data_IF_415302019161
#
_entry.id   IF_415302019161
#
_cell.length_a   1.000
_cell.length_b   1.000
_cell.length_c   1.000
_cell.angle_alpha   90.00
_cell.angle_beta   90.00
_cell.angle_gamma   90.00
#
_symmetry.space_group_name_H-M   'P 1'
#
loop_
_entity.id
_entity.type
_entity.pdbx_description
1 polymer ?
#
# COMPACT_ATOMS: atom_id res chain seq x y z
N UNK A 1 42.39 -69.87 3.61
CA UNK A 1 42.04 -70.68 2.38
C UNK A 1 41.15 -69.40 1.70
N UNK A 2 42.14 -69.19 0.47
CA UNK A 2 42.48 -67.67 -0.07
C UNK A 2 41.58 -68.17 -1.01
N UNK A 3 40.35 -67.22 -2.21
CA UNK A 3 39.54 -67.22 -2.94
C UNK A 3 39.42 -66.17 -3.95
N UNK A 4 40.17 -65.61 -4.99
CA UNK A 4 40.87 -65.31 -5.99
C UNK A 4 39.82 -65.21 -6.65
N UNK A 5 39.07 -63.83 -7.13
CA UNK A 5 38.04 -63.93 -8.23
C UNK A 5 38.72 -63.01 -9.51
N UNK A 6 38.76 -63.69 -10.43
CA UNK A 6 39.10 -62.89 -11.71
C UNK A 6 38.19 -61.96 -11.86
N UNK A 7 38.13 -60.63 -12.80
CA UNK A 7 37.81 -59.59 -12.97
C UNK A 7 37.97 -59.61 -14.76
N UNK A 8 36.98 -60.01 -15.38
CA UNK A 8 36.67 -59.56 -17.03
C UNK A 8 36.65 -58.45 -17.57
N UNK A 9 37.88 -57.52 -17.87
CA UNK A 9 37.50 -56.25 -18.23
C UNK A 9 36.81 -56.59 -19.68
N UNK A 10 35.51 -56.20 -20.31
CA UNK A 10 35.05 -55.64 -21.54
C UNK A 10 34.98 -54.20 -22.08
N UNK A 11 35.68 -54.15 -22.89
CA UNK A 11 35.65 -52.94 -23.84
C UNK A 11 34.68 -52.59 -24.71
N UNK A 12 33.64 -51.66 -24.25
CA UNK A 12 33.07 -51.12 -25.13
C UNK A 12 33.09 -49.83 -26.25
N UNK A 13 33.78 -50.13 -26.98
CA UNK A 13 33.87 -49.02 -27.89
C UNK A 13 32.38 -47.91 -28.18
N UNK A 14 32.38 -46.88 -27.71
CA UNK A 14 31.19 -46.17 -27.74
C UNK A 14 31.72 -44.55 -28.70
N UNK A 15 30.92 -44.84 -30.32
CA UNK A 15 31.36 -43.72 -31.05
C UNK A 15 30.71 -42.61 -30.50
N UNK A 16 31.28 -41.31 -30.38
CA UNK A 16 30.76 -39.96 -29.81
C UNK A 16 30.36 -39.76 -31.55
N UNK A 17 28.61 -39.13 -31.79
CA UNK A 17 28.31 -38.62 -32.33
C UNK A 17 28.36 -36.80 -32.00
N UNK A 18 29.28 -36.27 -32.38
CA UNK A 18 29.27 -34.97 -32.19
C UNK A 18 27.78 -34.32 -32.56
N UNK A 19 27.40 -33.41 -31.26
CA UNK A 19 26.71 -32.31 -30.77
C UNK A 19 27.06 -31.11 -31.68
N UNK A 20 26.63 -30.69 -32.74
CA UNK A 20 26.49 -29.46 -33.12
C UNK A 20 26.32 -28.66 -32.17
N UNK A 21 27.42 -27.89 -31.48
CA UNK A 21 27.15 -26.24 -30.93
C UNK A 21 27.09 -25.33 -31.65
N UNK A 22 25.58 -25.08 -31.83
CA UNK A 22 24.20 -24.00 -32.14
C UNK A 22 25.16 -22.56 -31.74
N UNK A 23 25.33 -21.90 -32.50
CA UNK A 23 26.63 -20.49 -31.80
C UNK A 23 25.47 -19.47 -32.15
N UNK A 24 25.02 -18.96 -30.89
CA UNK A 24 24.18 -18.09 -29.97
C UNK A 24 24.78 -16.90 -31.16
N UNK A 25 23.50 -16.47 -31.87
CA UNK A 25 23.67 -15.33 -32.54
C UNK A 25 23.59 -14.25 -31.47
N UNK A 26 24.68 -13.37 -31.21
CA UNK A 26 24.81 -11.92 -30.50
C UNK A 26 23.41 -11.70 -31.28
N UNK A 27 22.54 -11.24 -30.49
CA UNK A 27 20.68 -10.37 -30.85
C UNK A 27 21.96 -8.66 -31.04
N UNK A 28 21.18 -8.66 -32.21
CA UNK A 28 21.54 -7.09 -32.48
C UNK A 28 20.79 -6.20 -31.89
N UNK A 29 21.56 -5.37 -31.08
CA UNK A 29 20.92 -4.48 -30.28
C UNK A 29 20.02 -3.56 -31.25
N UNK A 30 18.38 -3.99 -31.26
CA UNK A 30 17.53 -2.85 -31.79
C UNK A 30 17.42 -2.18 -31.25
N UNK A 31 18.11 -0.63 -31.54
CA UNK A 31 18.00 0.62 -31.56
C UNK A 31 16.19 0.74 -31.03
N UNK A 32 15.70 1.67 -29.90
CA UNK A 32 14.60 1.72 -30.16
C UNK A 32 13.80 2.92 -31.10
N UNK A 33 12.67 2.22 -32.13
CA UNK A 33 12.30 2.93 -32.84
C UNK A 33 11.74 3.92 -32.37
N UNK A 34 12.21 5.29 -32.80
CA UNK A 34 11.32 6.23 -33.02
C UNK A 34 10.04 6.23 -32.29
N UNK A 35 9.46 6.40 -31.02
CA UNK A 35 8.51 6.49 -30.35
C UNK A 35 7.84 7.15 -31.03
N UNK A 36 6.85 7.15 -31.62
CA UNK A 36 5.41 7.78 -31.96
C UNK A 36 4.94 8.39 -31.10
N UNK A 37 4.88 9.97 -31.07
CA UNK A 37 4.12 10.64 -29.90
C UNK A 37 2.59 9.92 -30.05
N UNK A 38 2.26 9.66 -28.43
CA UNK A 38 1.05 8.88 -28.19
C UNK A 38 -0.11 9.84 -29.06
N UNK A 39 -1.19 9.44 -29.40
CA UNK A 39 -2.46 10.40 -30.12
C UNK A 39 -3.05 10.09 -29.10
N UNK A 40 -4.07 10.79 -28.30
CA UNK A 40 -4.88 10.86 -27.33
C UNK A 40 -6.30 10.01 -28.04
N UNK A 41 -6.87 10.73 -29.34
CA UNK A 41 -7.89 10.51 -29.44
C UNK A 41 -7.80 8.92 -30.27
N UNK A 42 -6.45 8.26 -30.55
CA UNK A 42 -6.44 6.97 -30.74
C UNK A 42 -6.29 5.95 -29.87
N UNK A 43 -5.85 6.44 -28.36
CA UNK A 43 -6.11 5.51 -27.22
C UNK A 43 -7.81 5.49 -26.88
N UNK A 44 -8.81 7.24 -26.71
CA UNK A 44 -9.59 6.65 -26.42
C UNK A 44 -10.68 5.80 -27.44
N UNK A 45 -10.13 5.83 -28.53
CA UNK A 45 -10.97 5.16 -29.87
C UNK A 45 -10.85 3.54 -29.48
N UNK A 46 -9.50 3.15 -29.41
CA UNK A 46 -9.40 1.91 -28.70
C UNK A 46 -9.65 1.51 -27.19
N UNK A 47 -9.89 2.67 -26.62
CA UNK A 47 -10.67 2.15 -25.46
C UNK A 47 -12.17 1.70 -25.25
N UNK A 48 -12.82 2.31 -26.19
CA UNK A 48 -14.07 2.72 -26.46
C UNK A 48 -14.61 1.27 -27.22
N UNK A 49 -13.47 0.98 -28.22
CA UNK A 49 -13.55 -0.31 -28.92
C UNK A 49 -13.43 -1.54 -27.76
N UNK A 50 -12.38 -1.97 -26.94
CA UNK A 50 -12.67 -2.94 -26.23
C UNK A 50 -13.38 -2.86 -25.29
N UNK A 51 -13.80 -1.78 -24.46
CA UNK A 51 -15.12 -1.69 -23.81
C UNK A 51 -16.47 -1.84 -24.43
N UNK A 52 -16.80 -1.67 -25.68
CA UNK A 52 -17.78 -2.05 -26.51
C UNK A 52 -17.69 -3.33 -26.66
N UNK A 53 -16.85 -3.81 -26.93
CA UNK A 53 -16.66 -5.50 -26.98
C UNK A 53 -16.90 -6.42 -25.41
N UNK A 54 -17.30 -5.68 -24.61
CA UNK A 54 -16.92 -6.27 -23.19
C UNK A 54 -15.39 -7.75 -23.23
N UNK A 55 -14.50 -7.02 -23.68
CA UNK A 55 -13.01 -7.42 -23.84
C UNK A 55 -12.64 -8.18 -23.10
N UNK A 56 -11.96 -9.31 -22.88
CA UNK A 56 -12.03 -10.06 -21.63
C UNK A 56 -10.03 -9.42 -21.28
N UNK A 57 -9.89 -9.80 -20.27
CA UNK A 57 -8.24 -9.87 -19.65
C UNK A 57 -7.26 -9.84 -20.63
N UNK A 58 -7.37 -11.25 -20.80
CA UNK A 58 -7.14 -11.90 -22.34
C UNK A 58 -6.66 -10.85 -23.73
N UNK A 59 -7.93 -10.61 -23.77
CA UNK A 59 -7.66 -9.82 -25.53
C UNK A 59 -7.08 -8.18 -25.30
N UNK A 60 -7.91 -7.70 -24.10
CA UNK A 60 -6.68 -6.34 -23.60
C UNK A 60 -5.30 -6.60 -22.85
N UNK A 61 -5.02 -7.73 -22.89
CA UNK A 61 -3.26 -8.07 -23.08
C UNK A 61 -2.56 -8.17 -24.27
N UNK A 62 -3.64 -9.33 -25.00
CA UNK A 62 -3.05 -9.04 -26.74
C UNK A 62 -2.91 -7.62 -27.63
N UNK A 63 -3.99 -7.08 -27.28
CA UNK A 63 -4.13 -5.76 -27.54
C UNK A 63 -2.87 -4.63 -27.18
N UNK A 64 -3.13 -4.94 -26.27
CA UNK A 64 -1.56 -3.71 -25.21
C UNK A 64 -0.41 -4.32 -25.79
N UNK A 65 0.25 -5.84 -26.10
CA UNK A 65 1.13 -5.85 -26.54
C UNK A 65 1.49 -5.81 -27.57
N UNK A 66 0.29 -6.12 -28.79
CA UNK A 66 0.34 -5.71 -30.71
C UNK A 66 0.43 -4.50 -30.67
N UNK A 67 0.09 -3.82 -29.95
CA UNK A 67 0.51 -2.12 -30.33
C UNK A 67 1.55 -1.42 -29.63
N UNK A 68 2.19 -1.60 -28.41
CA UNK A 68 2.88 -1.01 -28.27
C UNK A 68 4.52 -2.01 -28.28
N UNK A 69 4.25 -3.52 -28.09
CA UNK A 69 5.92 -4.29 -27.85
C UNK A 69 6.83 -4.24 -27.06
N UNK A 70 7.81 -3.59 -27.16
CA UNK A 70 9.26 -3.48 -26.20
C UNK A 70 8.92 -2.22 -25.71
N UNK A 71 7.87 -1.58 -26.05
CA UNK A 71 7.66 -0.02 -25.71
C UNK A 71 6.94 -0.28 -24.19
N UNK A 72 6.01 -1.68 -23.98
CA UNK A 72 5.47 -1.70 -22.70
C UNK A 72 5.96 -2.50 -21.83
N UNK A 73 5.42 -2.25 -20.51
CA UNK A 73 6.02 -3.26 -19.42
C UNK A 73 4.86 -3.12 -18.47
N UNK A 74 4.85 -4.63 -18.06
CA UNK A 74 3.87 -4.50 -16.80
C UNK A 74 4.51 -3.82 -15.38
N UNK A 75 3.47 -3.40 -14.94
CA UNK A 75 4.11 -3.02 -13.33
C UNK A 75 3.72 -4.51 -12.36
N UNK A 76 4.37 -4.97 -11.81
CA UNK A 76 4.29 -5.87 -10.59
C UNK A 76 4.56 -5.61 -9.24
N UNK A 77 3.88 -5.70 -8.74
CA UNK A 77 4.00 -5.65 -6.80
C UNK A 77 2.63 -6.77 -6.06
N UNK A 78 1.72 -7.53 -6.31
CA UNK A 78 1.03 -8.03 -5.92
C UNK A 78 0.38 -9.24 -6.67
N UNK A 79 -0.57 -9.56 -6.28
CA UNK A 79 -1.37 -10.91 -6.57
C UNK A 79 -2.46 -10.89 -8.08
N UNK A 80 -2.83 -9.74 -8.25
CA UNK A 80 -3.53 -8.74 -9.42
C UNK A 80 -2.53 -8.66 -10.66
N UNK A 81 -1.26 -8.69 -9.99
CA UNK A 81 -0.39 -8.43 -11.13
C UNK A 81 0.42 -9.36 -11.62
N UNK A 82 0.18 -10.66 -11.24
CA UNK A 82 0.60 -11.78 -11.57
C UNK A 82 -0.75 -12.56 -12.18
N UNK A 83 -1.48 -11.90 -12.24
CA UNK A 83 -3.00 -12.90 -12.82
C UNK A 83 -2.80 -12.25 -14.49
N UNK A 84 -2.31 -10.65 -14.61
CA UNK A 84 -1.96 -9.91 -15.56
C UNK A 84 -0.39 -10.55 -16.05
N UNK A 85 0.59 -10.54 -15.52
CA UNK A 85 1.61 -11.40 -16.44
C UNK A 85 1.20 -12.93 -16.63
N UNK A 86 0.40 -13.66 -15.95
CA UNK A 86 -0.47 -14.86 -16.67
C UNK A 86 -1.15 -14.31 -17.92
N UNK A 87 -2.13 -13.86 -17.87
CA UNK A 87 -2.11 -13.63 -19.42
C UNK A 87 -1.93 -12.86 -20.21
N UNK A 88 -0.43 -11.96 -19.98
CA UNK A 88 0.45 -11.58 -21.00
C UNK A 88 1.09 -13.23 -21.57
N UNK A 89 1.58 -13.98 -20.83
CA UNK A 89 2.03 -15.42 -20.80
C UNK A 89 1.12 -16.21 -22.06
N UNK A 90 0.00 -16.18 -21.66
CA UNK A 90 -1.27 -16.93 -22.45
C UNK A 90 -1.33 -16.26 -24.16
N UNK A 91 -0.88 -15.05 -24.42
CA UNK A 91 -0.98 -14.42 -25.64
C UNK A 91 -0.02 -14.96 -26.00
N UNK A 92 1.26 -15.67 -25.98
CA UNK A 92 2.38 -15.29 -26.80
C UNK A 92 3.31 -14.90 -27.38
N UNK A 93 3.14 -13.51 -27.00
CA UNK A 93 3.57 -12.18 -27.04
C UNK A 93 4.58 -11.97 -26.23
N UNK A 94 5.91 -11.51 -26.89
CA UNK A 94 7.04 -11.04 -25.78
C UNK A 94 6.42 -10.22 -24.93
N UNK A 95 6.84 -9.92 -23.87
CA UNK A 95 6.53 -8.94 -22.46
C UNK A 95 7.55 -8.72 -21.50
N UNK A 96 7.36 -7.80 -21.05
CA UNK A 96 8.36 -6.78 -20.32
C UNK A 96 7.96 -7.28 -18.68
N UNK A 97 8.43 -7.12 -17.53
CA UNK A 97 8.04 -7.12 -16.20
C UNK A 97 8.72 -5.93 -15.09
N UNK A 98 8.59 -5.28 -14.50
CA UNK A 98 9.07 -4.34 -13.64
C UNK A 98 8.93 -4.44 -12.59
N UNK A 99 9.15 -4.15 -11.72
CA UNK A 99 9.09 -3.78 -10.02
C UNK A 99 9.95 -3.43 -9.14
N UNK A 100 8.73 -2.50 -8.23
CA UNK A 100 9.36 -1.61 -7.31
C UNK A 100 10.15 -2.00 -6.22
N UNK A 101 11.72 -1.97 -6.01
CA UNK A 101 12.08 -2.07 -4.49
C UNK A 101 12.36 -1.21 -3.72
N UNK A 102 11.84 -1.25 -2.51
CA UNK A 102 11.24 0.21 -1.86
C UNK A 102 12.85 0.17 -0.88
N UNK A 103 13.34 -1.03 -0.50
CA UNK A 103 14.18 -1.53 0.20
C UNK A 103 13.80 -1.42 1.35
N UNK A 104 12.41 -2.13 1.33
CA UNK A 104 10.97 -2.06 2.66
C UNK A 104 10.53 -3.15 2.51
N UNK A 105 10.45 -3.93 1.56
CA UNK A 105 9.47 -4.91 1.17
C UNK A 105 9.52 -6.50 1.86
N UNK A 106 8.40 -6.90 2.43
CA UNK A 106 8.57 -7.95 2.82
C UNK A 106 9.69 -9.39 2.43
N UNK A 107 10.20 -10.23 2.97
CA UNK A 107 10.82 -11.64 2.77
C UNK A 107 10.06 -12.51 1.66
N UNK A 108 9.04 -12.20 2.17
CA UNK A 108 7.84 -13.17 0.99
C UNK A 108 7.62 -12.43 -0.35
N UNK A 109 7.79 -11.59 -0.18
CA UNK A 109 7.47 -10.54 -1.53
C UNK A 109 8.79 -11.20 -2.77
N UNK A 110 10.19 -10.55 -1.74
CA UNK A 110 11.40 -11.26 -3.04
C UNK A 110 11.55 -12.60 -2.79
N UNK A 111 10.75 -13.27 -2.13
CA UNK A 111 10.46 -15.26 -2.32
C UNK A 111 9.78 -15.13 -3.49
N UNK A 112 8.61 -14.15 -3.40
CA UNK A 112 7.13 -14.62 -4.78
C UNK A 112 8.40 -13.90 -5.95
N UNK A 113 9.28 -12.68 -6.21
CA UNK A 113 9.59 -12.34 -7.29
C UNK A 113 10.62 -13.78 -7.80
N UNK A 114 11.08 -14.64 -7.39
CA UNK A 114 12.10 -15.72 -7.52
C UNK A 114 10.99 -16.40 -8.12
N UNK A 115 10.35 -17.10 -7.36
CA UNK A 115 8.83 -18.09 -7.75
C UNK A 115 8.38 -17.60 -9.29
N UNK A 116 8.18 -16.18 -9.65
CA UNK A 116 7.58 -15.36 -10.16
C UNK A 116 8.45 -15.34 -11.85
N UNK A 117 9.57 -15.36 -11.25
CA UNK A 117 10.87 -15.80 -12.67
C UNK A 117 10.80 -16.49 -13.71
N UNK A 118 11.29 -17.81 -12.04
CA UNK A 118 11.07 -19.03 -12.48
C UNK A 118 9.97 -19.72 -13.39
N UNK A 119 8.56 -19.36 -12.50
CA UNK A 119 7.73 -19.79 -13.35
C UNK A 119 7.25 -19.46 -15.13
N UNK A 120 7.28 -18.11 -15.05
CA UNK A 120 7.37 -17.75 -16.48
C UNK A 120 8.63 -17.65 -17.23
N UNK A 121 9.37 -18.02 -16.65
CA UNK A 121 10.57 -18.10 -17.13
C UNK A 121 11.13 -16.73 -17.81
N UNK A 122 10.80 -15.71 -16.91
CA UNK A 122 11.29 -14.32 -17.18
C UNK A 122 12.94 -13.47 -16.26
N UNK A 123 12.68 -12.63 -16.41
CA UNK A 123 13.88 -11.24 -15.85
C UNK A 123 12.84 -10.05 -15.67
N UNK A 124 12.48 -10.11 -14.60
CA UNK A 124 11.85 -9.08 -13.58
C UNK A 124 13.05 -7.96 -13.49
N UNK A 125 12.90 -6.69 -14.39
CA UNK A 125 13.25 -5.19 -14.36
C UNK A 125 13.38 -4.38 -12.85
N UNK A 126 14.34 -4.92 -11.64
CA UNK A 126 13.83 -4.04 -10.77
C UNK A 126 13.99 -2.73 -10.52
N UNK A 127 13.47 -1.75 -10.07
CA UNK A 127 13.28 -0.48 -9.55
C UNK A 127 13.94 0.08 -8.34
N UNK A 128 15.06 0.45 -7.91
CA UNK A 128 14.99 0.91 -6.58
C UNK A 128 15.41 2.39 -6.73
N UNK A 129 15.44 3.40 -5.30
CA UNK A 129 15.31 4.19 -5.01
C UNK A 129 16.69 4.76 -4.97
N UNK A 130 16.95 6.51 -5.55
CA UNK A 130 18.14 6.74 -5.43
C UNK A 130 18.60 6.93 -4.06
N UNK A 131 19.85 5.99 -4.14
CA UNK A 131 20.30 6.05 -2.02
C UNK A 131 20.77 7.63 -2.03
N UNK A 132 20.93 8.50 -2.70
CA UNK A 132 21.20 9.77 -1.50
C UNK A 132 20.29 10.38 -1.21
N UNK A 133 19.03 10.35 -1.98
CA UNK A 133 17.38 10.87 -1.59
C UNK A 133 16.66 10.04 -0.67
N UNK A 134 17.06 8.35 -0.71
CA UNK A 134 17.25 8.00 0.73
C UNK A 134 17.71 7.95 1.62
N UNK A 135 18.60 8.49 1.74
CA UNK A 135 20.00 8.90 3.17
C UNK A 135 19.35 10.54 3.38
N UNK A 136 19.45 11.13 2.67
CA UNK A 136 18.86 12.96 2.96
C UNK A 136 17.24 12.45 4.03
N UNK A 137 16.43 12.19 3.10
CA UNK A 137 15.06 11.85 4.18
C UNK A 137 15.03 10.89 5.57
N UNK A 138 15.93 10.00 5.27
CA UNK A 138 16.39 8.93 6.50
C UNK A 138 17.04 10.17 7.91
N UNK A 139 17.97 10.59 7.22
CA UNK A 139 18.67 11.56 8.13
C UNK A 139 18.05 12.71 8.85
N UNK A 140 17.39 13.81 7.97
CA UNK A 140 16.47 14.48 8.38
C UNK A 140 15.24 14.53 9.23
N UNK A 141 14.66 12.88 8.96
CA UNK A 141 13.45 12.90 9.37
C UNK A 141 13.68 11.88 9.77
N UNK A 142 14.31 11.04 10.36
CA UNK A 142 14.32 9.54 11.03
C UNK A 142 14.04 8.60 9.64
N UNK A 143 14.00 7.29 10.53
CA UNK A 143 13.86 5.78 9.58
C UNK A 143 12.38 5.49 9.65
N UNK A 144 11.34 6.18 10.12
CA UNK A 144 9.88 5.67 10.19
C UNK A 144 8.75 7.20 10.50
N UNK A 145 9.55 7.86 9.63
CA UNK A 145 9.08 9.19 9.81
C UNK A 145 7.66 9.58 9.14
N UNK A 146 7.24 8.62 8.25
CA UNK A 146 5.97 8.22 7.58
C UNK A 146 4.84 8.02 8.72
N UNK A 147 5.13 7.39 9.92
CA UNK A 147 4.47 7.22 10.75
C UNK A 147 3.47 8.72 11.68
N UNK A 148 4.82 9.35 11.30
CA UNK A 148 4.29 11.01 11.98
C UNK A 148 3.93 11.84 11.09
N UNK A 149 4.75 12.27 9.78
CA UNK A 149 4.43 12.59 9.04
C UNK A 149 3.05 12.44 7.67
N UNK A 150 2.79 11.55 8.27
CA UNK A 150 2.42 10.77 6.77
C UNK A 150 3.15 9.52 6.10
N UNK A 151 2.75 8.64 5.35
CA UNK A 151 3.37 7.73 3.65
C UNK A 151 4.17 8.70 2.82
N UNK A 152 3.22 9.73 2.43
CA UNK A 152 3.34 10.44 1.07
C UNK A 152 5.05 10.39 0.71
N UNK A 153 5.80 11.41 1.20
CA UNK A 153 7.13 11.51 1.34
C UNK A 153 8.09 10.75 1.28
N UNK A 154 7.88 9.86 2.15
CA UNK A 154 8.66 8.13 1.66
C UNK A 154 8.02 7.66 0.75
N UNK A 155 6.92 7.63 0.30
CA UNK A 155 6.78 7.02 -1.25
C UNK A 155 7.09 7.96 -2.09
N UNK A 156 6.85 8.79 -1.85
CA UNK A 156 7.70 10.37 -3.27
C UNK A 156 9.28 9.63 -3.64
N UNK A 157 10.05 9.41 -2.52
CA UNK A 157 11.41 9.04 -3.07
C UNK A 157 11.56 7.57 -3.05
N UNK A 158 10.86 6.75 -2.20
CA UNK A 158 10.93 5.16 -2.35
C UNK A 158 9.97 4.36 -3.83
N UNK A 159 9.15 4.90 -4.23
CA UNK A 159 8.22 4.73 -5.44
C UNK A 159 8.18 5.54 -6.29
N UNK A 160 7.71 7.03 -5.82
CA UNK A 160 7.23 7.41 -6.89
C UNK A 160 8.37 8.25 -8.13
N UNK A 161 9.17 8.38 -7.51
CA UNK A 161 10.46 8.74 -8.15
C UNK A 161 10.87 7.35 -8.90
N UNK A 162 11.37 6.17 -8.10
CA UNK A 162 11.77 5.27 -9.01
C UNK A 162 10.72 5.08 -10.58
N UNK A 163 9.65 4.59 -10.01
CA UNK A 163 8.38 4.69 -11.03
C UNK A 163 8.31 5.79 -12.20
N UNK A 164 8.50 7.07 -11.72
CA UNK A 164 8.47 8.02 -12.81
C UNK A 164 9.96 7.94 -13.83
N UNK A 165 10.85 7.08 -13.21
CA UNK A 165 12.14 7.35 -13.93
C UNK A 165 12.28 5.86 -14.97
N UNK A 166 10.95 4.65 -14.42
CA UNK A 166 10.81 3.62 -15.50
C UNK A 166 9.92 3.96 -16.63
N UNK A 167 8.77 4.66 -16.27
CA UNK A 167 7.71 4.91 -17.09
C UNK A 167 8.59 5.82 -17.98
N UNK A 168 9.50 6.77 -17.86
CA UNK A 168 9.61 7.55 -19.12
C UNK A 168 10.55 7.10 -20.00
N UNK A 169 11.08 5.44 -19.79
CA UNK A 169 11.15 4.86 -20.49
C UNK A 169 10.29 3.81 -21.27
N UNK A 170 9.32 4.39 -21.31
CA UNK A 170 7.90 3.32 -21.92
C UNK A 170 7.30 4.12 -22.41
N UNK A 171 6.30 3.94 -24.08
CA UNK A 171 5.29 4.41 -24.11
C UNK A 171 3.93 4.12 -23.51
N UNK A 172 3.90 2.98 -22.90
CA UNK A 172 3.06 2.01 -22.39
C UNK A 172 3.08 1.20 -21.00
N UNK A 173 2.18 1.46 -20.30
CA UNK A 173 2.86 0.01 -18.72
C UNK A 173 1.56 -0.51 -18.35
N UNK A 174 1.39 -1.67 -18.17
CA UNK A 174 0.12 -2.26 -17.15
C UNK A 174 0.10 -2.42 -16.23
N UNK A 175 -1.70 -2.05 -15.23
CA UNK A 175 -1.42 -2.64 -13.95
C UNK A 175 -2.41 -3.39 -13.42
N UNK A 176 -2.48 -3.72 -12.20
CA UNK A 176 -3.42 -5.02 -11.93
C UNK A 176 -4.46 -4.09 -11.33
N UNK A 177 -5.14 -2.54 -11.67
CA UNK A 177 -5.85 -2.54 -11.02
C UNK A 177 -7.26 -2.99 -11.26
N UNK A 178 -8.60 -2.99 -9.97
CA UNK A 178 -9.55 -3.04 -10.27
C UNK A 178 -10.23 -1.95 -9.57
N UNK A 179 -11.59 -1.98 -9.96
CA UNK A 179 -12.77 -0.91 -9.62
C UNK A 179 -13.04 -1.49 -8.18
N UNK A 180 -13.52 -2.86 -7.86
CA UNK A 180 -13.29 -3.38 -7.01
C UNK A 180 -12.53 -3.25 -5.86
N UNK A 181 -11.31 -3.03 -5.85
CA UNK A 181 -10.54 -3.10 -5.08
C UNK A 181 -10.65 -1.74 -4.24
N UNK A 182 -11.05 -0.47 -4.55
CA UNK A 182 -11.21 0.34 -3.77
C UNK A 182 -12.75 2.01 -4.44
N UNK A 183 -13.52 0.86 -4.02
CA UNK A 183 -14.58 2.03 -4.35
C UNK A 183 -14.62 3.70 -4.01
N UNK A 184 -14.02 3.57 -3.37
CA UNK A 184 -13.92 5.39 -2.87
C UNK A 184 -12.86 5.89 -4.07
N UNK A 185 -11.89 5.40 -4.66
CA UNK A 185 -10.97 5.72 -5.75
C UNK A 185 -10.43 4.96 -7.02
N UNK A 186 -11.39 3.95 -6.75
CA UNK A 186 -10.67 3.09 -8.19
C UNK A 186 -12.23 2.88 -9.31
N UNK A 187 -13.56 3.13 -8.73
CA UNK A 187 -14.88 3.10 -9.25
C UNK A 187 -14.58 3.27 -10.83
N UNK A 188 -14.17 4.22 -11.23
CA UNK A 188 -14.03 4.88 -12.23
C UNK A 188 -13.03 4.39 -13.20
N UNK A 189 -11.96 3.35 -13.09
CA UNK A 189 -10.80 3.19 -13.30
C UNK A 189 -10.86 2.86 -15.25
N UNK A 190 -10.68 3.10 -16.18
CA UNK A 190 -10.95 2.77 -17.24
C UNK A 190 -10.41 1.16 -17.97
N UNK A 191 -10.43 0.58 -18.70
CA UNK A 191 -9.99 -0.27 -19.01
C UNK A 191 -8.05 0.57 -20.10
N UNK A 192 -8.44 1.02 -20.84
CA UNK A 192 -7.32 2.01 -21.03
C UNK A 192 -7.26 3.36 -21.02
N UNK A 193 -6.27 4.79 -21.40
CA UNK A 193 -6.02 5.65 -20.91
C UNK A 193 -4.73 6.14 -21.25
N UNK A 194 -4.73 7.44 -21.43
CA UNK A 194 -3.33 8.00 -21.36
C UNK A 194 -3.17 8.48 -20.18
N UNK A 195 -2.17 8.19 -19.58
CA UNK A 195 -1.84 8.51 -18.04
C UNK A 195 -1.83 9.45 -17.97
N UNK A 196 -2.18 9.96 -16.73
CA UNK A 196 -3.32 11.48 -16.44
C UNK A 196 -2.23 11.93 -15.61
N UNK A 197 -0.98 11.39 -14.95
CA UNK A 197 0.08 11.47 -14.22
C UNK A 197 2.13 11.90 -14.33
N UNK A 198 1.90 10.54 -15.19
CA UNK A 198 3.29 10.18 -15.50
C UNK A 198 3.52 10.65 -17.32
N UNK A 199 4.85 10.55 -16.85
CA UNK A 199 5.17 10.78 -18.81
C UNK A 199 6.01 9.57 -19.39
N UNK A 200 5.47 9.32 -20.74
CA UNK A 200 6.36 8.13 -21.25
C UNK A 200 7.69 8.73 -21.74
N UNK A 201 8.04 7.86 -22.55
CA UNK A 201 9.56 8.10 -23.70
C UNK A 201 9.49 9.16 -24.63
N UNK A 202 8.89 9.46 -24.67
CA UNK A 202 8.76 10.76 -25.63
C UNK A 202 8.76 12.09 -25.04
N UNK A 203 8.22 12.13 -23.82
CA UNK A 203 8.20 13.54 -22.83
C UNK A 203 7.17 13.91 -22.73
N UNK A 204 6.31 14.76 -21.87
CA UNK A 204 5.54 15.76 -22.00
C UNK A 204 4.11 14.89 -21.54
N UNK A 205 3.40 16.16 -20.99
CA UNK A 205 1.78 15.05 -20.66
C UNK A 205 1.08 14.27 -22.32
N UNK A 206 0.55 13.59 -21.84
CA UNK A 206 0.00 12.50 -22.97
C UNK A 206 1.00 11.79 -23.56
N UNK A 207 2.14 11.68 -23.57
CA UNK A 207 2.99 10.34 -23.95
C UNK A 207 3.27 9.19 -23.26
N UNK A 208 2.44 8.60 -22.55
CA UNK A 208 2.34 7.40 -21.85
C UNK A 208 0.99 6.89 -21.78
N UNK A 209 0.21 5.62 -21.94
CA UNK A 209 -0.32 5.03 -22.07
C UNK A 209 -0.81 3.73 -20.59
N UNK A 210 -1.61 4.12 -19.87
CA UNK A 210 -2.02 3.02 -18.86
C UNK A 210 -3.43 2.13 -19.28
N UNK A 211 -2.84 0.70 -19.39
CA UNK A 211 -3.77 -0.63 -19.59
C UNK A 211 -4.18 -0.83 -17.97
N UNK A 212 -5.21 -1.31 -17.42
CA UNK A 212 -5.62 -1.88 -16.44
C UNK A 212 -6.75 -2.94 -17.05
N UNK A 213 -6.05 -4.24 -17.33
CA UNK A 213 -7.10 -5.26 -18.18
C UNK A 213 -7.72 -6.19 -17.17
N UNK A 214 -7.26 -5.75 -15.79
CA UNK A 214 -8.28 -6.47 -14.70
C UNK A 214 -9.73 -5.22 -13.66
N UNK A 215 -9.67 -3.72 -14.56
CA UNK A 215 -10.73 -3.31 -14.52
C UNK A 215 -11.67 -3.76 -13.82
N UNK A 216 -12.39 -4.73 -14.68
CA UNK A 216 -14.02 -4.85 -14.51
C UNK A 216 -14.01 -6.48 -13.50
N UNK A 217 -13.11 -6.84 -13.05
CA UNK A 217 -13.09 -8.32 -12.54
C UNK A 217 -13.09 -8.18 -11.15
N UNK A 218 -13.67 -9.05 -10.56
CA UNK A 218 -13.98 -9.24 -8.99
C UNK A 218 -12.72 -9.78 -8.24
N UNK A 219 -12.36 -9.68 -7.26
CA UNK A 219 -11.57 -10.13 -5.97
C UNK A 219 -11.57 -11.61 -5.93
N UNK A 220 -12.53 -12.18 -6.20
CA UNK A 220 -13.13 -13.88 -6.22
C UNK A 220 -12.31 -14.22 -7.66
N UNK A 221 -12.50 -13.39 -8.23
CA UNK A 221 -12.18 -13.68 -10.51
C UNK A 221 -11.18 -14.01 -10.11
N UNK A 222 -10.12 -13.02 -9.69
CA UNK A 222 -8.48 -12.54 -10.19
C UNK A 222 -8.12 -13.79 -9.31
N UNK A 223 -8.32 -14.31 -7.73
CA UNK A 223 -8.18 -15.65 -6.96
C UNK A 223 -8.51 -16.91 -7.85
N UNK A 224 -9.63 -17.29 -8.18
CA UNK A 224 -10.06 -18.55 -8.85
C UNK A 224 -8.88 -18.64 -10.18
N UNK A 225 -8.82 -17.61 -10.44
CA UNK A 225 -7.89 -17.53 -11.96
C UNK A 225 -6.06 -17.60 -11.53
N UNK A 226 -5.95 -17.27 -11.14
CA UNK A 226 -4.67 -17.57 -10.22
C UNK A 226 -4.72 -19.34 -9.55
N UNK A 227 -5.32 -19.69 -8.86
CA UNK A 227 -5.55 -20.89 -8.48
C UNK A 227 -5.96 -22.06 -9.49
N UNK A 228 -7.18 -21.70 -10.81
CA UNK A 228 -6.58 -22.68 -11.51
C UNK A 228 -5.58 -22.82 -12.53
N UNK A 229 -5.00 -21.61 -12.54
CA UNK A 229 -3.48 -21.52 -13.64
C UNK A 229 -2.18 -21.86 -12.61
N UNK A 230 -2.27 -22.30 -11.63
CA UNK A 230 -1.32 -22.30 -10.43
C UNK A 230 -0.16 -21.70 -10.13
N UNK A 231 -0.59 -20.41 -10.56
CA UNK A 231 0.37 -19.32 -10.46
C UNK A 231 0.68 -19.21 -9.28
N UNK A 232 2.11 -18.48 -8.90
CA UNK A 232 2.74 -18.69 -7.82
C UNK A 232 2.28 -17.07 -6.99
N UNK A 233 1.69 -17.14 -5.98
CA UNK A 233 0.85 -16.06 -4.79
C UNK A 233 2.13 -15.94 -3.71
N UNK A 234 1.96 -14.49 -3.12
CA UNK A 234 2.63 -14.40 -1.66
C UNK A 234 1.92 -15.34 -0.79
N UNK A 235 2.89 -15.53 0.30
CA UNK A 235 2.45 -16.35 1.61
C UNK A 235 1.69 -15.79 2.40
N UNK A 236 1.96 -14.30 2.82
CA UNK A 236 1.58 -13.81 3.32
C UNK A 236 0.00 -13.32 3.40
N UNK A 237 -0.85 -13.91 2.01
CA UNK A 237 -1.71 -13.86 1.30
C UNK A 237 -2.67 -15.04 2.85
N UNK A 238 -1.74 -15.77 3.19
CA UNK A 238 -2.00 -17.26 4.07
C UNK A 238 -2.20 -16.70 5.57
N UNK A 239 -2.24 -15.66 5.44
CA UNK A 239 -1.83 -14.87 6.59
C UNK A 239 -2.82 -13.98 7.14
N UNK A 240 -3.63 -13.80 5.85
CA UNK A 240 -4.68 -12.71 5.71
C UNK A 240 -4.33 -11.51 5.80
N UNK A 241 -3.01 -11.17 4.56
CA UNK A 241 -3.02 -9.90 3.93
C UNK A 241 -3.49 -9.74 2.73
N UNK A 242 -4.39 -9.08 2.51
CA UNK A 242 -5.34 -9.04 1.24
C UNK A 242 -4.20 -7.98 0.22
N UNK A 243 -3.84 -6.91 0.90
CA UNK A 243 -3.04 -6.30 -0.56
C UNK A 243 -2.04 -5.68 1.03
N UNK A 244 -0.40 -5.97 -0.10
CA UNK A 244 0.61 -6.27 0.55
C UNK A 244 1.13 -4.92 0.08
N UNK A 245 1.94 -4.36 0.87
CA UNK A 245 3.26 -3.85 0.02
C UNK A 245 4.49 -3.14 0.78
N UNK A 246 4.93 -2.66 1.54
CA UNK A 246 6.27 -2.18 2.55
C UNK A 246 5.79 -2.91 4.03
N UNK A 247 6.81 -3.24 4.20
CA UNK A 247 6.53 -4.22 5.32
C UNK A 247 6.31 -3.80 6.57
N UNK A 248 6.67 -2.18 7.11
CA UNK A 248 5.81 -1.20 8.00
C UNK A 248 4.82 -0.42 7.81
N UNK A 249 4.33 -0.59 6.24
CA UNK A 249 3.65 -0.17 5.99
C UNK A 249 1.89 -1.06 5.75
N UNK A 250 2.05 -2.31 6.59
CA UNK A 250 0.98 -3.03 5.91
C UNK A 250 0.66 -4.20 7.13
N UNK A 251 -0.18 -4.70 7.12
CA UNK A 251 -0.70 -5.61 8.13
C UNK A 251 -1.78 -6.48 7.86
N UNK A 252 -1.90 -7.21 8.22
CA UNK A 252 -3.50 -8.11 8.09
C UNK A 252 -4.52 -7.73 8.19
N UNK A 253 -5.59 -7.93 7.27
CA UNK A 253 -6.61 -7.10 7.51
C UNK A 253 -7.48 -8.19 8.50
N UNK A 254 -8.66 -7.68 9.26
CA UNK A 254 -9.73 -8.59 10.10
C UNK A 254 -11.20 -9.14 8.92
N UNK A 255 -11.35 -10.08 9.27
CA UNK A 255 -13.06 -10.36 8.79
C UNK A 255 -13.74 -8.89 8.39
N UNK A 256 -14.15 -8.88 7.76
CA UNK A 256 -15.24 -7.31 7.68
C UNK A 256 -14.71 -6.10 7.22
N UNK A 257 -13.19 -6.13 6.80
CA UNK A 257 -12.75 -4.91 6.52
C UNK A 257 -12.44 -5.19 5.21
N UNK A 258 -12.14 -3.99 4.78
CA UNK A 258 -11.62 -3.97 2.81
C UNK A 258 -10.54 -4.22 2.58
N UNK A 259 -10.34 -4.28 1.46
CA UNK A 259 -8.80 -5.30 1.11
C UNK A 259 -7.72 -4.08 1.07
N UNK A 260 -8.13 -2.63 1.24
CA UNK A 260 -6.84 -1.98 1.62
C UNK A 260 -6.62 -1.32 3.05
N UNK A 261 -7.70 -1.61 4.00
CA UNK A 261 -7.62 -1.36 5.32
C UNK A 261 -6.21 -1.68 6.21
N UNK A 262 -5.61 -2.90 5.61
CA UNK A 262 -4.48 -2.92 6.39
C UNK A 262 -3.19 -2.16 5.86
N UNK A 263 -2.95 -1.49 4.70
CA UNK A 263 -2.44 -0.33 3.94
C UNK A 263 -2.39 0.83 4.90
N UNK A 264 -1.23 1.43 5.14
CA UNK A 264 -1.69 3.42 6.15
C UNK A 264 -2.04 3.05 7.43
N UNK A 265 -2.19 1.73 7.81
CA UNK A 265 -3.39 1.24 8.99
C UNK A 265 -3.51 2.25 9.48
N UNK A 266 -2.58 3.57 10.11
CA UNK A 266 -2.36 4.93 11.13
C UNK A 266 -3.00 6.18 10.20
N UNK A 267 -3.35 5.77 8.78
CA UNK A 267 -4.56 6.79 8.21
C UNK A 267 -5.65 6.84 7.96
N UNK A 268 -6.66 8.01 7.47
CA UNK A 268 -7.81 7.56 7.25
C UNK A 268 -7.77 6.70 5.85
N UNK A 269 -9.05 5.91 6.16
CA UNK A 269 -9.25 4.82 5.13
C UNK A 269 -10.10 5.32 3.91
N UNK A 270 -10.06 6.49 3.27
CA UNK A 270 -10.51 6.68 2.73
C UNK A 270 -9.86 7.73 1.69
N UNK A 271 -8.10 8.03 2.47
CA UNK A 271 -6.74 8.83 1.13
C UNK A 271 -6.38 7.48 0.89
N UNK A 272 -6.45 5.95 1.48
CA UNK A 272 -5.27 5.62 1.05
C UNK A 272 -4.79 5.33 -0.41
N UNK A 273 -4.51 6.16 -1.02
CA UNK A 273 -3.77 6.08 -2.14
C UNK A 273 -2.04 6.72 -2.29
N UNK A 274 -1.05 5.64 -2.65
CA UNK A 274 0.06 6.35 -3.00
C UNK A 274 0.28 6.83 -4.25
N UNK A 275 1.05 7.61 -4.22
CA UNK A 275 1.30 8.76 -5.68
C UNK A 275 1.24 8.05 -6.91
N UNK A 276 1.19 6.53 -6.77
CA UNK A 276 1.78 5.76 -8.01
C UNK A 276 0.21 5.81 -8.60
N UNK A 277 -0.75 6.34 -7.99
CA UNK A 277 -2.33 6.41 -8.45
C UNK A 277 -3.10 7.73 -8.67
N UNK A 278 -2.56 8.27 -8.09
CA UNK A 278 -3.10 9.91 -7.82
C UNK A 278 -4.14 10.37 -8.71
N UNK A 279 -3.36 10.08 -9.98
CA UNK A 279 -4.32 10.75 -11.13
C UNK A 279 -6.17 9.51 -11.17
N UNK A 280 -6.63 8.59 -10.30
CA UNK A 280 -7.49 8.45 -10.25
C UNK A 280 -8.49 8.99 -9.63
N UNK A 281 -7.84 10.48 -8.26
CA UNK A 281 -8.64 10.70 -7.68
C UNK A 281 -9.35 12.18 -8.75
N UNK A 282 -10.80 12.47 -9.11
CA UNK A 282 -11.13 13.50 -9.69
C UNK A 282 -10.69 14.58 -8.76
N UNK A 283 -10.80 15.65 -9.36
CA UNK A 283 -11.21 17.33 -9.01
C UNK A 283 -11.97 17.28 -7.61
N UNK A 284 -12.98 16.93 -7.92
CA UNK A 284 -14.18 16.76 -7.07
C UNK A 284 -13.97 15.70 -5.46
N UNK A 285 -13.46 14.90 -5.63
CA UNK A 285 -12.66 13.91 -4.73
C UNK A 285 -11.72 14.64 -4.08
N UNK A 286 -10.60 15.11 -5.29
CA UNK A 286 -9.79 15.89 -4.18
C UNK A 286 -10.43 16.75 -3.25
N UNK A 287 -11.25 18.09 -3.46
CA UNK A 287 -12.19 19.19 -2.65
C UNK A 287 -12.74 18.35 -1.30
N UNK A 288 -13.18 16.79 -1.82
CA UNK A 288 -14.32 16.72 -0.58
C UNK A 288 -13.40 16.04 0.32
N UNK A 289 -12.37 15.39 -0.01
CA UNK A 289 -10.78 14.98 0.73
C UNK A 289 -10.57 15.97 1.74
N UNK A 290 -10.16 17.60 1.12
CA UNK A 290 -9.73 18.55 1.81
C UNK A 290 -11.21 19.07 2.52
N UNK A 291 -12.32 18.87 1.96
CA UNK A 291 -13.35 19.60 2.62
C UNK A 291 -14.04 18.54 3.84
N UNK A 292 -13.61 17.46 3.87
CA UNK A 292 -13.87 16.12 5.22
C UNK A 292 -13.17 16.40 6.19
N UNK A 293 -12.09 17.55 5.90
CA UNK A 293 -10.89 17.33 7.07
C UNK A 293 -11.72 18.94 8.07
N UNK A 294 -12.62 19.21 6.87
CA UNK A 294 -13.11 20.77 7.52
C UNK A 294 -14.87 19.91 8.25
N UNK A 295 -15.22 19.00 8.60
CA UNK A 295 -16.12 18.56 9.14
C UNK A 295 -16.19 19.61 10.52
N UNK A 296 -16.79 20.38 10.82
CA UNK A 296 -17.35 21.01 12.24
C UNK A 296 -17.81 19.93 13.60
N UNK A 297 -18.70 18.93 13.16
CA UNK A 297 -19.27 17.92 13.86
C UNK A 297 -18.31 17.33 14.86
N UNK A 298 -18.50 17.06 15.91
CA UNK A 298 -18.22 16.66 17.03
C UNK A 298 -18.69 15.35 17.23
N UNK A 299 -18.08 13.77 16.96
CA UNK A 299 -18.01 12.64 16.95
C UNK A 299 -18.75 12.25 18.64
N UNK A 300 -18.31 12.63 19.51
CA UNK A 300 -18.75 12.38 20.90
C UNK A 300 -19.92 13.04 21.31
N UNK A 301 -21.33 12.17 21.71
CA UNK A 301 -22.24 12.45 21.76
C UNK A 301 -22.75 12.94 23.26
N UNK A 302 -22.13 12.33 23.74
CA UNK A 302 -22.59 11.86 25.58
C UNK A 302 -21.94 13.25 26.52
N UNK A 303 -22.46 13.68 27.32
CA UNK A 303 -22.08 14.65 28.05
C UNK A 303 -21.14 13.88 29.34
N UNK A 304 -20.58 12.78 29.06
CA UNK A 304 -20.04 12.09 30.11
C UNK A 304 -18.62 12.28 30.00
N UNK A 305 -18.30 12.91 28.23
CA UNK A 305 -16.51 12.78 28.21
C UNK A 305 -16.35 14.57 27.81
N UNK A 306 -15.59 15.26 28.94
CA UNK A 306 -15.42 16.26 28.98
C UNK A 306 -14.73 16.95 27.71
N UNK A 307 -14.94 18.50 27.43
CA UNK A 307 -13.77 19.22 26.29
C UNK A 307 -12.84 19.71 27.10
N UNK A 308 -11.37 19.49 26.70
CA UNK A 308 -10.87 20.37 27.55
C UNK A 308 -9.76 21.24 26.24
N UNK A 309 -9.50 22.41 27.02
CA UNK A 309 -8.81 23.50 26.37
C UNK A 309 -7.61 23.82 26.33
N UNK A 310 -6.76 24.34 25.93
CA UNK A 310 -5.14 24.23 26.33
C UNK A 310 -4.58 24.49 27.37
N UNK A 311 -5.44 25.49 28.17
CA UNK A 311 -5.20 26.03 29.61
C UNK A 311 -5.59 24.45 30.69
N UNK A 312 -6.89 23.43 30.22
CA UNK A 312 -7.05 22.88 30.64
C UNK A 312 -6.03 21.79 30.95
N UNK A 313 -5.52 21.80 29.73
CA UNK A 313 -4.26 20.24 29.47
C UNK A 313 -3.43 21.08 30.41
N UNK A 314 -2.86 22.02 29.95
CA UNK A 314 -1.72 22.96 31.03
C UNK A 314 -1.91 22.45 32.63
N UNK A 315 -2.70 22.73 33.10
CA UNK A 315 -3.12 22.16 34.13
C UNK A 315 -3.18 21.01 34.68
N UNK A 316 -3.63 20.07 33.82
CA UNK A 316 -3.66 18.53 33.75
C UNK A 316 -1.84 18.10 33.75
N UNK A 317 -1.22 19.33 33.25
CA UNK A 317 0.54 18.87 33.93
C UNK A 317 0.92 18.57 34.77
N UNK A 318 0.67 19.83 35.59
CA UNK A 318 0.73 20.74 37.07
C UNK A 318 0.35 19.58 37.91
N UNK A 319 0.97 18.96 38.71
CA UNK A 319 1.04 18.49 40.08
C UNK A 319 -0.31 19.81 40.85
N UNK A 320 0.26 20.49 41.49
CA UNK A 320 -0.43 21.42 41.98
C UNK A 320 -1.83 21.82 41.53
N UNK A 321 -2.04 22.01 40.19
CA UNK A 321 -3.43 22.27 39.82
C UNK A 321 -4.29 21.14 39.44
N UNK A 322 -3.92 19.63 39.31
CA UNK A 322 -4.43 18.74 38.85
C UNK A 322 -5.09 17.98 40.13
N UNK A 323 -6.32 17.81 40.10
CA UNK A 323 -7.02 17.50 41.68
C UNK A 323 -7.95 15.91 41.19
N UNK A 324 -7.96 15.81 39.86
CA UNK A 324 -8.57 14.62 39.53
C UNK A 324 -8.16 13.70 38.41
N UNK A 325 -8.17 12.28 38.56
CA UNK A 325 -7.58 11.41 37.51
C UNK A 325 -8.18 11.46 36.15
N UNK A 326 -7.61 12.21 35.00
CA UNK A 326 -8.02 12.65 33.75
C UNK A 326 -7.73 11.69 32.94
N UNK A 327 -8.51 10.69 31.74
CA UNK A 327 -8.32 10.20 30.83
C UNK A 327 -8.46 10.86 29.85
N UNK A 328 -7.79 11.13 28.74
CA UNK A 328 -8.13 12.39 28.04
C UNK A 328 -7.54 11.42 26.34
N UNK A 329 -8.71 11.60 25.29
CA UNK A 329 -8.46 11.85 23.89
C UNK A 329 -8.37 12.71 23.05
N UNK A 330 -7.08 12.72 22.68
CA UNK A 330 -6.61 13.66 21.36
C UNK A 330 -7.41 12.51 19.66
N UNK A 331 -7.79 13.37 19.46
CA UNK A 331 -9.09 13.21 18.40
C UNK A 331 -9.24 13.96 17.38
N UNK A 332 -9.26 13.65 15.95
CA UNK A 332 -10.12 13.90 14.83
C UNK A 332 -11.34 13.39 14.30
N UNK A 333 -12.60 14.38 13.97
CA UNK A 333 -13.76 13.81 13.85
C UNK A 333 -13.59 13.01 12.27
N UNK A 334 -12.51 13.64 11.15
CA UNK A 334 -12.64 12.45 10.11
C UNK A 334 -12.28 11.41 10.23
N UNK A 335 -10.98 10.81 11.66
CA UNK A 335 -10.70 9.90 11.61
C UNK A 335 -11.39 8.51 11.78
N UNK A 336 -11.64 7.00 11.04
CA UNK A 336 -12.03 6.26 11.53
C UNK A 336 -12.07 5.90 12.42
N UNK A 337 -10.70 5.55 12.90
CA UNK A 337 -10.18 5.18 14.17
C UNK A 337 -11.12 5.63 15.51
N UNK A 338 -11.13 7.07 15.57
CA UNK A 338 -11.51 8.02 16.17
C UNK A 338 -13.22 7.48 16.38
N UNK A 339 -14.11 7.39 15.23
CA UNK A 339 -15.20 7.19 15.01
C UNK A 339 -16.03 5.61 15.49
N UNK A 340 -14.90 4.58 15.37
CA UNK A 340 -15.11 3.43 16.27
C UNK A 340 -14.74 3.56 17.68
N UNK A 341 -14.03 4.28 18.01
CA UNK A 341 -13.64 4.06 19.32
C UNK A 341 -14.50 4.43 20.05
N UNK A 342 -15.47 6.03 19.72
CA UNK A 342 -16.48 6.43 20.50
C UNK A 342 -16.92 6.03 21.50
N UNK A 343 -17.59 4.84 20.89
CA UNK A 343 -19.06 3.93 21.71
C UNK A 343 -17.89 3.00 22.95
N UNK A 344 -16.56 2.85 22.95
CA UNK A 344 -16.03 2.13 24.02
C UNK A 344 -15.21 2.94 24.63
N UNK A 345 -15.42 3.98 24.55
CA UNK A 345 -14.56 5.32 25.06
C UNK A 345 -15.87 5.96 26.26
N UNK A 346 -16.74 6.11 25.45
CA UNK A 346 -18.58 7.08 26.17
C UNK A 346 -18.70 6.01 27.21
N UNK A 347 -18.59 4.44 26.65
CA UNK A 347 -19.16 3.40 27.93
C UNK A 347 -18.19 3.27 29.17
N UNK A 348 -16.89 3.17 28.72
CA UNK A 348 -15.58 3.44 29.91
C UNK A 348 -15.84 4.58 30.91
N UNK A 349 -16.47 5.91 30.08
CA UNK A 349 -16.77 7.24 30.74
C UNK A 349 -17.82 6.85 31.75
N UNK A 350 -18.77 6.67 31.10
CA UNK A 350 -20.03 6.25 32.18
C UNK A 350 -19.69 5.30 33.45
N UNK A 351 -18.74 4.37 33.00
CA UNK A 351 -18.33 3.52 34.07
C UNK A 351 -17.43 3.68 35.33
N UNK A 352 -16.67 4.64 34.89
CA UNK A 352 -14.90 5.21 35.46
C UNK A 352 -15.08 6.67 36.28
N UNK A 353 -15.98 7.11 35.55
CA UNK A 353 -16.29 8.98 36.06
C UNK A 353 -17.05 8.43 37.19
N UNK A 354 -17.96 7.67 37.94
CA UNK A 354 -18.32 7.73 39.22
C UNK A 354 -17.23 6.90 40.22
N UNK A 355 -16.05 6.31 39.70
CA UNK A 355 -15.02 5.75 40.83
C UNK A 355 -14.09 6.98 40.51
N UNK A 356 -14.15 8.21 40.15
CA UNK A 356 -12.91 9.10 39.97
C UNK A 356 -11.76 9.25 38.87
N UNK A 357 -12.65 9.00 37.86
CA UNK A 357 -11.76 8.93 36.68
C UNK A 357 -12.22 9.61 35.70
N UNK A 358 -11.84 11.10 35.35
CA UNK A 358 -12.68 12.32 34.66
C UNK A 358 -12.15 11.56 32.96
N UNK A 359 -13.15 11.45 32.26
CA UNK A 359 -13.11 10.78 31.04
C UNK A 359 -12.89 12.26 29.87
N UNK A 360 -12.01 12.58 29.24
CA UNK A 360 -12.31 13.80 28.62
C UNK A 360 -11.43 14.18 27.12
N UNK A 361 -11.82 14.82 26.16
CA UNK A 361 -11.43 14.96 24.88
C UNK A 361 -10.67 15.75 24.19
N UNK A 362 -9.66 15.72 23.68
CA UNK A 362 -9.18 17.33 22.88
C UNK A 362 -9.08 17.35 21.20
N UNK A 363 -10.07 18.16 20.52
CA UNK A 363 -10.02 17.95 19.38
C UNK A 363 -8.13 18.47 18.56
N UNK A 364 -7.64 17.53 18.11
CA UNK A 364 -6.12 18.11 18.18
C UNK A 364 -5.90 18.04 16.35
N UNK A 365 -6.75 18.18 15.41
CA UNK A 365 -6.62 18.40 14.10
C UNK A 365 -6.55 19.80 13.87
N UNK A 366 -6.31 20.11 12.80
CA UNK A 366 -6.15 21.83 12.11
C UNK A 366 -5.43 22.36 13.01
N UNK A 367 -5.36 23.58 12.74
CA UNK A 367 -4.66 24.78 13.78
C UNK A 367 -4.19 23.78 14.89
N UNK A 368 -4.80 22.92 15.88
CA UNK A 368 -4.54 22.48 17.11
C UNK A 368 -3.29 21.02 16.71
N UNK A 369 -2.87 20.67 15.89
CA UNK A 369 -2.12 19.41 15.28
C UNK A 369 -0.73 19.65 15.70
N UNK A 370 -0.09 21.15 15.52
CA UNK A 370 1.00 21.18 15.84
C UNK A 370 1.59 21.29 17.07
N UNK A 371 0.35 21.80 18.17
CA UNK A 371 0.54 22.68 19.31
C UNK A 371 0.41 21.09 19.90
N UNK A 372 -0.62 20.20 19.75
CA UNK A 372 -0.58 19.22 20.38
C UNK A 372 0.72 18.14 19.75
N UNK A 373 1.53 18.07 19.03
CA UNK A 373 2.54 17.23 18.68
C UNK A 373 3.82 17.91 19.20
N UNK A 374 3.80 19.31 19.74
CA UNK A 374 4.95 19.72 20.24
C UNK A 374 4.84 19.35 21.97
N UNK A 375 3.24 19.57 22.26
CA UNK A 375 3.06 19.18 23.56
C UNK A 375 2.51 17.93 24.84
N UNK A 376 1.89 17.57 23.16
CA UNK A 376 1.47 16.25 24.10
C UNK A 376 1.75 14.85 22.98
N UNK A 377 3.02 15.28 22.39
CA UNK A 377 3.64 13.78 21.72
C UNK A 377 2.39 13.22 20.97
N UNK A 378 1.54 14.13 20.02
CA UNK A 378 0.67 13.72 19.24
C UNK A 378 1.62 13.28 17.66
N UNK A 379 1.61 11.59 17.68
CA UNK A 379 1.87 10.92 16.05
C UNK A 379 0.56 10.62 15.71
N UNK A 380 -0.05 10.22 16.03
CA UNK A 380 -1.73 9.40 15.40
C UNK A 380 -2.78 9.77 15.88
N UNK A 381 -3.88 9.33 15.62
CA UNK A 381 -4.96 9.81 15.95
C UNK A 381 -5.76 8.42 16.19
N UNK A 382 -6.95 8.02 17.30
CA UNK A 382 -6.51 8.43 18.34
C UNK A 382 -5.16 8.66 19.63
N UNK A 383 -5.15 9.70 20.16
CA UNK A 383 -4.17 9.14 21.31
C UNK A 383 -4.64 9.79 22.80
N UNK A 384 -4.33 8.56 23.43
CA UNK A 384 -4.88 8.52 24.81
C UNK A 384 -3.70 8.72 25.78
N UNK A 385 -4.31 9.64 26.90
CA UNK A 385 -3.59 9.74 27.66
C UNK A 385 -4.15 10.08 28.87
N UNK A 386 -3.58 9.27 29.92
CA UNK A 386 -3.78 9.55 31.26
C UNK A 386 -2.53 10.43 32.09
N UNK A 387 -3.67 11.37 32.58
CA UNK A 387 -2.98 12.25 33.62
C UNK A 387 -3.26 12.19 34.96
N UNK A 388 -2.51 11.28 35.81
CA UNK A 388 -2.84 10.70 37.52
C UNK A 388 -2.84 11.94 38.44
N UNK A 389 -3.68 12.15 39.12
CA UNK A 389 -4.21 12.82 40.12
C UNK A 389 -2.57 13.01 41.14
N UNK A 390 -2.29 14.46 40.92
CA UNK A 390 -1.03 14.31 42.22
C UNK A 390 0.20 14.34 41.78
N UNK A 391 0.25 13.61 40.14
CA UNK A 391 1.30 13.67 39.55
C UNK A 391 1.59 14.79 38.20
N UNK A 392 2.93 14.80 38.13
CA UNK A 392 2.69 16.11 36.83
C UNK A 392 3.32 14.84 35.45
N UNK A 393 3.03 15.46 34.23
CA UNK A 393 2.96 15.14 33.08
C UNK A 393 1.73 13.71 32.74
N UNK A 394 1.91 13.31 32.16
CA UNK A 394 1.13 11.98 31.05
C UNK A 394 1.55 10.71 31.16
N UNK A 395 0.67 9.61 31.37
CA UNK A 395 1.17 7.90 30.55
C UNK A 395 0.13 8.07 29.24
N UNK A 396 1.03 7.69 28.02
CA UNK A 396 0.11 7.44 26.93
C UNK A 396 0.08 6.02 26.61
N UNK A 397 -1.32 5.70 26.72
CA UNK A 397 -1.27 4.11 26.13
C UNK A 397 -1.11 3.66 24.57
N UNK A 398 -0.24 2.45 25.28
CA UNK A 398 0.76 2.31 24.06
C UNK A 398 -0.34 0.95 22.46
N UNK A 399 -1.27 0.25 23.79
CA UNK A 399 -1.72 -0.10 23.16
C UNK A 399 -3.11 0.13 22.11
N UNK A 400 -3.39 -0.40 21.14
CA UNK A 400 -4.59 -0.18 20.43
C UNK A 400 -5.97 -0.49 20.47
N UNK A 401 -6.08 -1.30 21.96
CA UNK A 401 -7.65 -1.64 22.56
C UNK A 401 -7.92 -0.53 22.78
N UNK A 402 -8.87 -0.12 22.65
CA UNK A 402 -9.98 0.86 23.09
C UNK A 402 -11.25 0.80 23.64
N UNK A 403 -11.61 -0.50 24.15
CA UNK A 403 -12.74 -1.24 24.41
C UNK A 403 -12.64 -1.12 25.97
N UNK A 404 -14.12 -1.03 26.52
CA UNK A 404 -13.90 -0.27 28.10
C UNK A 404 -13.03 -0.98 29.31
N UNK A 405 -13.02 -1.94 28.79
CA UNK A 405 -12.10 -3.49 29.44
C UNK A 405 -10.70 -3.16 29.37
N UNK A 406 -10.49 -2.94 28.33
CA UNK A 406 -8.70 -2.40 28.23
C UNK A 406 -8.26 -0.94 28.93
N UNK A 407 -9.25 -0.58 29.14
CA UNK A 407 -9.39 1.18 29.21
C UNK A 407 -9.33 1.12 30.99
N UNK A 408 -10.25 0.32 30.86
CA UNK A 408 -9.81 0.13 32.81
C UNK A 408 -8.91 -0.68 33.42
N UNK A 409 -8.12 -1.75 32.53
CA UNK A 409 -7.37 -2.80 33.02
C UNK A 409 -5.84 -1.28 32.89
N UNK A 410 -5.78 -0.33 31.54
CA UNK A 410 -4.74 0.53 31.75
C UNK A 410 -4.69 1.81 32.87
N UNK A 411 -5.94 1.84 32.85
CA UNK A 411 -6.17 3.04 34.15
C UNK A 411 -5.09 2.27 35.55
N UNK A 412 -6.13 1.02 35.99
CA UNK A 412 -5.75 0.34 37.13
C UNK A 412 -4.36 -0.46 37.62
N UNK A 413 -4.23 -0.24 35.60
CA UNK A 413 -2.14 -0.58 35.75
C UNK A 413 -1.11 0.18 36.31
N UNK A 414 -1.80 1.98 36.93
CA UNK A 414 -1.03 2.80 36.63
C UNK A 414 -1.65 3.33 38.11
N UNK A 415 -2.88 3.40 39.00
CA UNK A 415 -3.53 3.88 39.60
C UNK A 415 -3.54 2.68 40.67
N UNK A 416 -3.43 1.42 40.48
CA UNK A 416 -3.68 0.58 41.18
C UNK A 416 -5.90 0.54 41.30
N UNK A 417 -5.95 -0.60 41.65
CA UNK A 417 -7.61 -1.06 41.56
C UNK A 417 -8.56 0.34 42.02
N UNK A 418 -9.63 0.48 41.31
CA UNK A 418 -10.72 1.41 41.11
C UNK A 418 -11.58 0.79 41.95
#
# INVERSE_FOLDING_TARGET
MTMTFATTRATRTTTARGIARRSARRGRAVLPSRATAVNGADVDGMRDALEGANATPLEIMDKALETYGDGLAIAFSGAEDVAVIQYAALTGRPYRVFSLDTGRLNPETYELFDKVEKHFDIKIEYCFPESEAVKTLVNEKGMFSFYEDGHKECCGVRKVQPLRAKLATLTAWVTGQRKDQSPGTRNAVPVCQVDPVFEGASGGAGSLVKFNPLTDATSQEVWDFLRVMGTPVNELHERGYVSIGCAPCTRAVLPGQQEREGRWWWEDATAKECGLHSGNLTADEKAKQDDREATEEDIFEHSAVHVLSHDDIDALKDEKTHSETTLAVLYAPWCPHCQRMVGGFEAAAERLNPKGVKFAKFRADRDEKEWAKENLSLNSFPTLLLFPKGRSGYVKLGSERRDPDSLQIFIESILGKL
#
